data_IF_950028043716
#
_entry.id   IF_950028043716
#
_cell.length_a   1.000
_cell.length_b   1.000
_cell.length_c   1.000
_cell.angle_alpha   90.00
_cell.angle_beta   90.00
_cell.angle_gamma   90.00
#
_symmetry.space_group_name_H-M   'P 1'
#
loop_
_entity.id
_entity.type
_entity.pdbx_description
1 polymer ?
#
# COMPACT_ATOMS: atom_id res chain seq x y z
N UNK A 1 11.06 -1.33 12.94
CA UNK A 1 11.73 -0.83 11.01
C UNK A 1 10.72 0.43 11.30
N UNK A 2 9.39 0.66 11.39
CA UNK A 2 8.95 2.19 11.72
C UNK A 2 8.38 2.35 12.98
N UNK A 3 8.50 3.26 14.07
CA UNK A 3 8.07 3.52 15.13
C UNK A 3 6.75 3.33 15.13
N UNK A 4 5.81 2.54 15.94
CA UNK A 4 4.28 2.08 15.86
C UNK A 4 3.46 3.91 16.50
N UNK A 5 4.28 4.47 17.42
CA UNK A 5 3.61 5.47 18.04
C UNK A 5 3.69 6.91 17.44
N UNK A 6 4.53 6.55 16.29
CA UNK A 6 3.85 7.88 15.23
C UNK A 6 3.43 7.40 13.85
N UNK A 7 3.68 6.02 13.44
CA UNK A 7 3.16 5.37 12.32
C UNK A 7 1.01 4.66 12.73
N UNK A 8 1.13 4.53 13.64
CA UNK A 8 -0.27 3.51 14.67
C UNK A 8 -1.27 4.79 15.16
N UNK A 9 -2.51 4.65 15.07
CA UNK A 9 -3.12 5.57 15.98
C UNK A 9 -4.25 4.04 16.52
N UNK A 10 -4.21 4.06 17.78
CA UNK A 10 -5.37 3.59 18.59
C UNK A 10 -6.65 4.48 18.92
N UNK A 11 -7.56 3.75 18.42
CA UNK A 11 -8.87 4.76 18.12
C UNK A 11 -10.15 4.19 19.47
N UNK A 12 -10.76 5.06 20.30
CA UNK A 12 -11.82 4.79 21.16
C UNK A 12 -13.09 4.80 20.13
N UNK A 13 -13.64 3.85 19.32
CA UNK A 13 -15.05 3.53 18.37
C UNK A 13 -15.90 4.33 18.77
N UNK A 14 -16.36 4.25 20.34
CA UNK A 14 -17.55 5.01 21.00
C UNK A 14 -17.80 6.49 20.75
N UNK A 15 -16.34 7.22 21.32
CA UNK A 15 -16.13 8.58 20.94
C UNK A 15 -16.31 9.05 19.94
N UNK A 16 -15.02 7.93 19.07
CA UNK A 16 -13.92 8.46 17.75
C UNK A 16 -12.87 9.59 18.72
N UNK A 17 -12.22 9.35 19.69
CA UNK A 17 -11.46 9.58 20.32
C UNK A 17 -10.06 8.47 20.33
N UNK A 18 -8.72 10.07 19.42
CA UNK A 18 -7.81 8.67 19.27
C UNK A 18 -6.85 8.69 20.44
N UNK A 19 -6.75 7.46 21.13
CA UNK A 19 -6.19 7.06 22.69
C UNK A 19 -4.58 8.04 22.63
N UNK A 20 -4.57 8.39 23.65
CA UNK A 20 -3.37 9.19 23.75
C UNK A 20 -1.73 7.64 23.39
N UNK A 21 -0.88 8.18 22.87
CA UNK A 21 0.42 7.28 22.35
C UNK A 21 1.25 6.48 23.95
N UNK A 22 1.03 7.24 24.93
CA UNK A 22 1.56 7.19 26.00
C UNK A 22 0.73 6.27 26.67
N UNK A 23 -0.29 5.85 26.50
CA UNK A 23 -1.40 4.88 27.19
C UNK A 23 -1.50 3.62 26.33
N UNK A 24 -0.53 3.29 25.15
CA UNK A 24 -0.61 1.81 24.64
C UNK A 24 0.77 1.45 24.38
N UNK A 25 0.83 0.21 24.51
CA UNK A 25 2.17 -0.68 24.28
C UNK A 25 1.71 -1.43 23.29
N UNK A 26 3.03 -1.94 22.32
CA UNK A 26 2.55 -2.85 21.42
C UNK A 26 3.70 -4.08 21.80
N UNK A 27 3.10 -5.39 21.87
CA UNK A 27 4.20 -6.89 22.33
C UNK A 27 4.19 -7.13 20.90
N UNK A 28 5.45 -6.94 20.19
CA UNK A 28 5.67 -7.85 19.11
C UNK A 28 5.92 -8.91 19.45
N UNK A 29 5.89 -9.95 20.33
CA UNK A 29 6.06 -11.48 19.95
C UNK A 29 4.98 -12.02 19.87
N UNK A 30 3.62 -10.96 19.93
CA UNK A 30 2.27 -12.20 19.77
C UNK A 30 1.75 -10.57 18.92
N UNK A 31 1.80 -9.54 18.48
CA UNK A 31 0.87 -8.87 17.64
C UNK A 31 -0.04 -7.79 18.44
N UNK A 32 0.32 -7.78 19.57
CA UNK A 32 -1.01 -7.09 20.69
C UNK A 32 -0.76 -6.08 21.26
N UNK A 33 -1.81 -5.23 20.80
CA UNK A 33 -1.65 -3.80 21.53
C UNK A 33 -2.60 -3.68 22.81
N UNK A 34 -1.88 -3.28 23.94
CA UNK A 34 -1.97 -3.51 25.20
C UNK A 34 -2.60 -1.95 25.25
N UNK A 35 -3.63 -1.51 25.86
CA UNK A 35 -4.76 -0.48 25.69
C UNK A 35 -4.25 -0.30 27.63
N UNK A 36 -3.83 0.84 28.39
CA UNK A 36 -4.09 1.42 29.32
C UNK A 36 -5.15 2.19 29.62
N UNK A 37 -6.09 2.21 30.89
CA UNK A 37 -6.61 3.06 31.19
C UNK A 37 -8.15 3.50 30.15
N UNK A 38 -8.50 2.51 29.77
CA UNK A 38 -9.10 2.16 28.54
C UNK A 38 -10.95 2.52 29.54
N UNK A 39 -11.93 2.90 28.92
CA UNK A 39 -13.71 3.07 29.75
C UNK A 39 -14.04 1.37 29.20
N UNK A 40 -14.51 1.17 30.08
CA UNK A 40 -15.39 -0.14 30.23
C UNK A 40 -16.50 0.18 29.07
N UNK A 41 -16.69 -1.23 28.58
CA UNK A 41 -17.91 -0.60 27.47
C UNK A 41 -18.04 -0.09 26.20
N UNK A 42 -16.33 0.78 26.11
CA UNK A 42 -16.07 1.12 24.85
C UNK A 42 -15.63 0.15 24.20
N UNK A 43 -15.45 0.48 22.26
CA UNK A 43 -14.60 -0.21 21.56
C UNK A 43 -13.24 -0.03 20.78
N UNK A 44 -12.23 -0.65 20.74
CA UNK A 44 -11.48 0.16 20.24
C UNK A 44 -10.69 -0.83 19.24
N UNK A 45 -9.96 0.36 18.35
CA UNK A 45 -9.19 -0.08 17.57
C UNK A 45 -7.56 0.19 17.08
N UNK A 46 -6.80 -0.81 16.93
CA UNK A 46 -5.86 -0.11 16.25
C UNK A 46 -5.96 0.12 14.90
N UNK A 47 -5.02 1.03 13.84
CA UNK A 47 -4.94 1.27 12.62
C UNK A 47 -3.24 1.27 12.75
N UNK A 48 -3.34 -0.01 12.13
CA UNK A 48 -1.74 -0.31 11.82
C UNK A 48 -1.07 -0.65 10.49
N UNK A 49 0.41 -0.13 10.32
CA UNK A 49 0.94 -0.69 9.32
C UNK A 49 1.10 -1.82 9.19
N UNK A 50 1.15 -2.26 7.79
CA UNK A 50 1.50 -3.84 7.58
C UNK A 50 2.27 -3.92 6.70
N UNK A 51 3.57 -5.02 6.16
CA UNK A 51 3.78 -5.62 4.85
C UNK A 51 2.94 -6.07 4.04
N UNK A 52 2.57 -6.11 2.90
CA UNK A 52 2.35 -6.89 1.70
C UNK A 52 3.20 -7.57 1.48
N UNK A 53 3.35 -8.86 1.85
CA UNK A 53 4.21 -10.27 1.81
C UNK A 53 3.58 -10.90 0.66
N UNK A 54 2.96 -10.69 -0.01
CA UNK A 54 2.34 -11.42 -1.25
C UNK A 54 1.33 -10.87 -1.97
N UNK A 55 1.95 -10.52 -3.27
CA UNK A 55 1.41 -10.00 -4.42
C UNK A 55 0.19 -10.27 -4.17
N UNK A 56 -0.96 -9.18 -4.12
CA UNK A 56 -2.19 -9.64 -4.47
C UNK A 56 -2.98 -10.42 -5.85
N UNK A 57 -2.49 -10.06 -6.66
CA UNK A 57 -2.65 -11.20 -7.63
C UNK A 57 -2.13 -12.51 -8.08
N UNK A 58 -0.82 -12.84 -7.52
CA UNK A 58 -0.54 -13.45 -7.53
C UNK A 58 -0.92 -14.53 -6.43
N UNK A 59 -1.21 -14.11 -5.53
CA UNK A 59 -1.86 -14.68 -4.31
C UNK A 59 -3.34 -15.26 -4.44
N UNK A 60 -3.96 -14.22 -5.12
CA UNK A 60 -5.80 -14.52 -5.97
C UNK A 60 -5.44 -16.33 -6.83
N UNK A 61 -4.41 -15.88 -8.14
CA UNK A 61 -4.13 -17.02 -8.80
C UNK A 61 -4.06 -17.86 -7.66
N UNK A 62 -2.78 -18.35 -7.50
CA UNK A 62 -2.43 -19.59 -6.50
C UNK A 62 -3.23 -20.19 -5.38
N UNK A 63 -4.34 -19.32 -4.83
CA UNK A 63 -5.38 -20.11 -4.01
C UNK A 63 -6.84 -20.26 -5.09
N UNK A 64 -6.84 -19.41 -6.07
CA UNK A 64 -7.83 -20.23 -7.14
C UNK A 64 -7.55 -21.58 -7.79
N UNK A 65 -6.23 -21.43 -8.72
CA UNK A 65 -6.02 -22.83 -9.08
C UNK A 65 -5.22 -23.80 -7.97
N UNK A 66 -5.38 -23.71 -7.00
CA UNK A 66 -4.69 -24.65 -6.02
C UNK A 66 -2.89 -25.25 -5.94
N UNK A 67 -2.32 -24.23 -6.47
CA UNK A 67 -0.67 -23.77 -6.91
C UNK A 67 -0.11 -24.65 -5.50
N UNK A 68 -0.49 -25.16 -4.39
CA UNK A 68 0.07 -25.71 -3.26
C UNK A 68 1.12 -24.99 -2.95
N UNK A 69 2.84 -25.65 -2.76
CA UNK A 69 3.38 -25.60 -2.47
C UNK A 69 4.53 -24.50 -3.33
N UNK A 70 4.03 -23.80 -4.55
CA UNK A 70 4.74 -22.81 -5.19
C UNK A 70 5.17 -21.82 -4.50
N UNK A 71 6.28 -21.55 -4.12
CA UNK A 71 6.67 -20.12 -3.71
C UNK A 71 6.36 -18.83 -3.83
N UNK A 72 5.83 -17.79 -2.92
CA UNK A 72 4.80 -16.90 -3.16
C UNK A 72 5.45 -15.48 -3.83
N UNK A 73 5.08 -14.89 -5.13
CA UNK A 73 5.63 -13.91 -5.38
C UNK A 73 5.67 -12.68 -4.07
N UNK A 74 6.84 -12.21 -3.69
CA UNK A 74 6.71 -10.81 -2.93
C UNK A 74 6.95 -9.48 -3.83
N UNK A 75 5.68 -8.82 -3.44
CA UNK A 75 5.83 -7.68 -4.05
C UNK A 75 6.87 -5.81 -3.54
N UNK A 76 7.29 -5.68 -4.57
CA UNK A 76 8.44 -4.17 -3.90
C UNK A 76 7.72 -3.09 -4.28
N UNK A 77 7.85 -2.32 -3.32
CA UNK A 77 8.14 -0.71 -3.79
C UNK A 77 8.68 0.21 -3.76
N UNK A 78 8.52 0.67 -5.29
CA UNK A 78 9.60 1.17 -6.36
C UNK A 78 9.17 2.61 -5.44
N UNK A 79 8.89 3.05 -4.27
CA UNK A 79 8.96 4.61 -3.83
C UNK A 79 10.39 4.40 -2.98
N UNK A 80 11.07 3.20 -3.07
CA UNK A 80 12.29 2.96 -2.10
C UNK A 80 13.47 3.19 -3.64
N UNK A 81 14.13 4.29 -3.10
CA UNK A 81 15.27 4.44 -4.56
C UNK A 81 15.91 2.72 -4.84
N UNK A 82 16.47 2.55 -3.87
CA UNK A 82 17.28 0.94 -4.25
C UNK A 82 16.00 -0.16 -5.01
N UNK A 83 14.96 -0.33 -4.86
CA UNK A 83 13.93 -0.89 -5.89
C UNK A 83 13.60 -0.47 -6.45
N UNK A 84 13.67 0.75 -6.59
CA UNK A 84 13.08 1.74 -7.98
C UNK A 84 14.77 1.25 -9.01
N UNK A 85 15.64 1.66 -8.20
CA UNK A 85 16.78 1.17 -9.13
C UNK A 85 17.09 0.03 -9.65
N UNK A 86 16.63 -1.44 -8.83
CA UNK A 86 16.53 -2.77 -9.00
C UNK A 86 15.37 -2.65 -10.35
N UNK A 87 14.51 -1.79 -10.72
CA UNK A 87 13.52 -2.25 -11.24
C UNK A 87 13.68 -1.90 -12.74
N UNK A 88 14.46 -0.66 -12.77
CA UNK A 88 14.85 -0.16 -13.59
C UNK A 88 16.19 -0.55 -14.57
N UNK A 89 16.82 -1.11 -13.57
CA UNK A 89 18.28 -2.11 -14.37
C UNK A 89 17.44 -2.90 -14.73
N UNK A 90 16.67 -3.84 -13.61
CA UNK A 90 15.97 -4.78 -14.63
C UNK A 90 15.32 -4.83 -15.76
N UNK A 91 14.31 -3.95 -16.06
CA UNK A 91 13.99 -3.58 -17.09
C UNK A 91 14.59 -3.30 -18.69
N UNK A 92 15.85 -2.41 -18.33
CA UNK A 92 16.38 -1.25 -19.36
C UNK A 92 17.29 -3.17 -19.85
N UNK A 93 17.73 -4.48 -19.11
CA UNK A 93 17.90 -5.40 -19.14
C UNK A 93 17.16 -6.57 -20.15
N UNK A 94 15.56 -6.33 -19.54
CA UNK A 94 15.09 -7.25 -20.28
C UNK A 94 14.94 -6.93 -21.21
N UNK A 95 14.84 -5.37 -21.77
CA UNK A 95 14.36 -4.88 -22.95
C UNK A 95 15.60 -5.61 -24.29
N UNK A 96 17.31 -5.35 -23.68
CA UNK A 96 17.92 -6.05 -24.56
C UNK A 96 18.20 -7.46 -24.93
N UNK A 97 17.57 -8.51 -23.97
CA UNK A 97 17.28 -9.34 -23.62
C UNK A 97 16.27 -10.32 -24.76
N UNK A 98 15.66 -9.46 -24.94
CA UNK A 98 13.76 -9.51 -25.38
C UNK A 98 13.96 -8.90 -27.17
N UNK A 99 14.66 -8.82 -28.05
CA UNK A 99 14.69 -8.19 -29.19
C UNK A 99 13.39 -8.40 -29.79
N UNK A 100 13.22 -9.63 -30.03
CA UNK A 100 11.81 -9.95 -30.56
C UNK A 100 10.28 -9.60 -30.25
N UNK A 101 10.09 -8.78 -29.14
CA UNK A 101 9.03 -8.21 -28.40
C UNK A 101 8.59 -6.74 -29.32
N UNK A 102 7.54 -6.91 -29.78
CA UNK A 102 7.49 -5.66 -30.39
C UNK A 102 6.35 -4.82 -29.51
N UNK A 103 5.93 -5.32 -28.21
CA UNK A 103 4.97 -4.98 -27.43
C UNK A 103 5.27 -5.30 -26.07
N UNK A 104 5.74 -4.10 -25.51
CA UNK A 104 5.68 -4.27 -23.85
C UNK A 104 4.18 -4.05 -22.99
N UNK A 105 3.91 -5.21 -22.91
CA UNK A 105 2.34 -5.55 -22.17
C UNK A 105 2.72 -5.63 -20.50
N UNK A 106 2.67 -3.98 -20.15
CA UNK A 106 2.53 -3.62 -18.52
C UNK A 106 1.54 -4.27 -17.94
N UNK A 107 1.43 -5.62 -16.68
CA UNK A 107 0.77 -6.23 -16.41
C UNK A 107 0.83 -5.69 -14.93
N UNK A 108 0.98 -4.74 -13.70
CA UNK A 108 0.42 -3.27 -14.52
C UNK A 108 1.88 -2.29 -14.10
N UNK A 109 1.71 -1.75 -12.90
CA UNK A 109 2.59 -1.04 -12.59
C UNK A 109 2.88 -0.94 -11.51
N UNK A 110 2.69 0.48 -10.49
CA UNK A 110 3.47 0.01 -9.40
C UNK A 110 3.02 -0.24 -8.21
N UNK A 111 1.31 -0.04 -8.17
CA UNK A 111 0.89 -0.05 -6.87
C UNK A 111 -0.39 -0.75 -7.41
N UNK A 112 -0.88 -1.84 -6.23
CA UNK A 112 -2.33 -2.74 -6.65
C UNK A 112 -3.49 -1.60 -5.72
N UNK A 113 -4.80 -1.95 -6.60
CA UNK A 113 -5.60 -1.51 -5.91
C UNK A 113 -6.35 -2.17 -4.56
N UNK A 114 -6.93 -1.38 -3.65
CA UNK A 114 -7.04 -2.41 -2.48
C UNK A 114 -7.24 -3.87 -2.87
N UNK A 115 -6.58 -4.39 -2.30
CA UNK A 115 -7.49 -6.13 -2.23
C UNK A 115 -6.69 -7.13 -0.88
N UNK A 116 -7.46 -6.79 0.05
CA UNK A 116 -7.40 -7.69 1.69
C UNK A 116 -7.54 -8.63 1.90
N UNK A 117 -6.72 -10.08 2.16
CA UNK A 117 -7.68 -10.95 2.68
C UNK A 117 -7.51 -11.56 4.03
N UNK A 118 -8.38 -12.07 4.18
CA UNK A 118 -8.78 -12.55 6.07
C UNK A 118 -7.89 -14.04 6.21
N UNK A 119 -7.92 -14.16 7.40
CA UNK A 119 -7.19 -15.18 8.38
C UNK A 119 -7.94 -16.57 7.85
N UNK A 120 -8.93 -16.80 7.03
CA UNK A 120 -9.82 -17.94 6.06
C UNK A 120 -9.00 -17.68 4.79
N UNK A 121 -8.55 -17.05 4.33
CA UNK A 121 -8.29 -16.89 2.73
C UNK A 121 -9.01 -16.36 2.29
N UNK A 122 -10.11 -15.56 2.79
CA UNK A 122 -11.05 -15.07 1.74
C UNK A 122 -10.73 -13.51 1.20
N UNK A 123 -11.43 -13.20 0.41
CA UNK A 123 -11.81 -11.90 0.34
C UNK A 123 -12.11 -10.90 1.48
N UNK A 124 -11.20 -9.97 1.95
CA UNK A 124 -11.59 -9.06 3.22
C UNK A 124 -12.13 -7.91 3.03
N UNK A 125 -11.83 -7.14 2.14
CA UNK A 125 -11.63 -5.60 1.47
C UNK A 125 -11.15 -5.69 0.07
N UNK A 126 -12.23 -5.24 -1.16
CA UNK A 126 -12.08 -4.59 -2.24
C UNK A 126 -12.33 -3.45 -2.53
N UNK A 127 -11.19 -2.76 -3.33
CA UNK A 127 -12.00 -1.71 -3.86
C UNK A 127 -11.33 -1.44 -5.38
N UNK A 128 -11.48 -1.80 -6.07
CA UNK A 128 -10.45 -1.48 -7.55
C UNK A 128 -10.47 -0.05 -7.93
N UNK A 129 -10.61 0.92 -7.16
CA UNK A 129 -10.03 2.25 -7.18
C UNK A 129 -9.11 2.87 -5.92
N UNK A 130 -9.16 1.63 -5.07
CA UNK A 130 -8.50 1.86 -3.99
C UNK A 130 -7.44 2.31 -4.12
N UNK A 131 -6.96 3.37 -2.95
CA UNK A 131 -5.24 3.58 -2.73
C UNK A 131 -4.52 2.49 -1.51
N UNK A 132 -5.20 1.92 -0.81
CA UNK A 132 -5.15 1.18 0.44
C UNK A 132 -3.27 0.69 0.70
N UNK A 133 -3.53 0.45 -0.71
CA UNK A 133 -1.77 -0.63 -0.45
C UNK A 133 -0.84 0.09 -1.35
N UNK A 134 -0.29 1.25 -0.88
CA UNK A 134 0.10 2.81 -1.44
C UNK A 134 1.18 3.28 -0.27
N UNK A 135 0.67 2.98 1.30
CA UNK A 135 2.00 3.82 1.75
C UNK A 135 3.19 3.22 2.63
N UNK A 136 3.75 3.92 2.62
CA UNK A 136 4.93 3.89 3.60
C UNK A 136 5.80 4.84 4.44
N UNK A 137 6.35 4.72 5.55
CA UNK A 137 6.80 5.74 6.49
C UNK A 137 7.25 6.92 5.69
N UNK A 138 8.15 6.15 4.97
CA UNK A 138 8.78 7.23 3.83
C UNK A 138 7.82 8.18 3.23
N UNK A 139 7.06 7.57 2.21
CA UNK A 139 6.06 7.72 1.82
C UNK A 139 5.33 8.91 2.45
N UNK A 140 4.88 8.72 3.57
CA UNK A 140 3.86 9.25 4.41
C UNK A 140 4.83 10.48 4.92
N UNK A 141 5.62 10.69 5.07
CA UNK A 141 6.22 11.59 5.97
C UNK A 141 6.71 12.76 4.88
N UNK A 142 6.91 12.45 3.85
CA UNK A 142 6.95 13.02 2.42
C UNK A 142 5.87 13.75 1.68
N UNK A 143 4.77 13.28 2.11
CA UNK A 143 3.37 13.47 1.64
C UNK A 143 3.24 15.01 2.80
N UNK A 144 3.58 14.95 4.28
CA UNK A 144 3.67 15.97 5.51
C UNK A 144 4.54 17.07 4.68
N UNK A 145 5.62 16.99 4.40
CA UNK A 145 6.69 17.80 3.89
C UNK A 145 5.85 19.17 2.90
N UNK A 146 5.37 18.06 1.95
CA UNK A 146 5.12 18.66 0.78
C UNK A 146 3.42 19.15 0.71
N UNK A 147 3.02 18.83 1.48
CA UNK A 147 1.34 19.19 1.53
C UNK A 147 1.18 20.17 3.14
N UNK A 148 1.97 19.92 3.65
CA UNK A 148 2.18 21.10 4.89
C UNK A 148 1.44 20.40 6.15
N UNK A 149 0.60 19.50 5.64
CA UNK A 149 -0.01 18.50 6.83
C UNK A 149 0.30 17.16 7.48
N UNK A 150 0.03 16.35 8.33
CA UNK A 150 0.38 15.01 8.88
C UNK A 150 -1.36 14.24 8.01
N UNK A 151 -1.18 13.09 7.38
CA UNK A 151 -1.90 12.62 7.05
C UNK A 151 -2.29 11.64 8.75
N UNK A 152 -3.75 11.35 9.30
CA UNK A 152 -3.93 10.01 10.24
C UNK A 152 -3.82 8.70 9.59
N UNK A 153 -3.56 7.89 9.80
CA UNK A 153 -4.03 6.43 9.81
C UNK A 153 -5.64 6.03 9.88
N UNK A 154 -6.47 6.79 10.53
CA UNK A 154 -7.65 7.48 10.09
C UNK A 154 -8.16 8.11 8.33
N UNK A 155 -7.46 8.67 8.04
CA UNK A 155 -7.62 9.32 6.57
C UNK A 155 -7.29 8.21 5.78
N UNK A 156 -6.64 6.82 5.66
CA UNK A 156 -6.69 5.99 5.01
C UNK A 156 -7.64 4.55 5.37
N UNK A 157 -7.99 4.04 6.72
CA UNK A 157 -8.83 3.17 7.08
C UNK A 157 -10.33 3.88 7.10
N UNK A 158 -10.64 5.08 7.14
CA UNK A 158 -12.15 5.69 6.75
C UNK A 158 -13.44 5.07 7.76
N UNK A 159 -12.59 4.74 8.94
CA UNK A 159 -14.10 4.14 9.91
C UNK A 159 -14.25 2.64 9.46
N UNK A 160 -13.12 2.05 8.79
CA UNK A 160 -13.63 0.68 8.20
C UNK A 160 -13.62 0.76 7.22
N UNK A 161 -14.27 1.68 5.93
CA UNK A 161 -14.44 2.31 4.89
C UNK A 161 -13.25 1.94 3.65
N UNK A 162 -12.12 2.02 4.29
CA UNK A 162 -11.27 2.29 3.64
C UNK A 162 -10.99 2.98 1.94
N UNK A 163 -11.50 3.93 2.52
CA UNK A 163 -11.66 4.85 1.46
C UNK A 163 -12.58 4.99 -0.14
N UNK A 164 -13.48 3.95 0.24
CA UNK A 164 -14.44 3.58 -0.79
C UNK A 164 -14.83 4.51 -2.22
N UNK A 165 -14.44 4.22 -3.08
CA UNK A 165 -14.99 4.86 -4.35
C UNK A 165 -16.52 5.78 -4.27
N UNK A 166 -17.50 5.29 -3.54
CA UNK A 166 -18.62 5.13 -2.91
C UNK A 166 -18.79 6.25 -1.79
N UNK A 167 -17.62 6.97 -1.42
CA UNK A 167 -17.73 7.78 -0.12
C UNK A 167 -17.73 9.31 -0.93
N UNK A 168 -18.04 9.88 -0.08
CA UNK A 168 -17.92 11.39 -0.67
C UNK A 168 -16.86 11.98 -0.48
N UNK A 169 -15.69 12.19 -1.67
CA UNK A 169 -13.72 12.40 -1.24
C UNK A 169 -13.58 13.62 -0.52
N UNK A 170 -13.22 13.34 0.71
CA UNK A 170 -12.15 13.90 1.84
C UNK A 170 -10.89 14.87 0.91
N UNK A 171 -10.67 15.91 1.43
CA UNK A 171 -9.60 16.33 0.65
C UNK A 171 -8.03 15.43 1.11
N UNK A 172 -8.00 14.39 2.25
CA UNK A 172 -6.95 13.92 2.18
C UNK A 172 -6.88 13.11 1.41
N UNK A 173 -7.94 12.09 1.06
CA UNK A 173 -8.12 11.43 -0.37
C UNK A 173 -7.28 11.87 -1.17
N UNK A 174 -8.21 13.28 -1.88
CA UNK A 174 -7.88 13.39 -3.29
C UNK A 174 -6.72 14.33 -3.26
N UNK A 175 -5.25 14.52 -2.24
CA UNK A 175 -4.38 15.02 -2.08
C UNK A 175 -3.63 13.70 -1.84
N UNK A 176 -3.81 13.04 -1.19
CA UNK A 176 -2.57 11.40 -1.66
C UNK A 176 -2.89 11.06 -3.15
N UNK A 177 -4.11 10.93 -3.22
CA UNK A 177 -4.37 10.66 -4.97
C UNK A 177 -3.60 11.65 -5.86
N UNK A 178 -3.22 12.64 -5.80
CA UNK A 178 -2.33 13.90 -6.33
C UNK A 178 -0.75 13.28 -6.09
N UNK A 179 -0.79 13.32 -4.76
CA UNK A 179 0.78 12.81 -4.39
C UNK A 179 1.62 11.75 -5.44
N UNK A 180 0.39 11.10 -5.03
CA UNK A 180 1.08 9.56 -5.32
C UNK A 180 0.74 8.97 -7.08
N UNK A 181 0.27 9.84 -7.60
CA UNK A 181 -0.43 9.39 -9.23
C UNK A 181 0.97 10.91 -10.06
N UNK A 182 1.23 11.49 -9.21
CA UNK A 182 2.59 12.90 -9.83
C UNK A 182 3.86 11.38 -10.02
N UNK A 183 4.08 10.84 -8.44
CA UNK A 183 5.05 9.51 -8.62
C UNK A 183 4.94 8.84 -9.45
N UNK A 184 3.76 7.70 -9.50
CA UNK A 184 3.50 6.79 -10.55
C UNK A 184 3.73 7.78 -11.98
N UNK A 185 2.43 8.60 -12.31
CA UNK A 185 3.22 9.27 -13.90
C UNK A 185 4.28 9.55 -14.28
N UNK A 186 5.10 10.25 -13.45
CA UNK A 186 6.92 10.08 -13.74
C UNK A 186 7.72 8.63 -13.90
N UNK A 187 7.37 7.39 -13.22
CA UNK A 187 7.74 6.32 -13.48
C UNK A 187 7.46 5.51 -14.72
N UNK A 188 6.15 5.72 -14.93
CA UNK A 188 5.52 5.15 -16.22
C UNK A 188 5.76 5.58 -17.06
N UNK A 189 5.67 7.40 -17.22
CA UNK A 189 6.99 8.13 -18.34
C UNK A 189 8.00 7.28 -18.91
N UNK A 190 8.98 6.79 -17.74
CA UNK A 190 10.07 6.25 -17.91
C UNK A 190 9.93 4.99 -18.60
N UNK A 191 9.31 4.01 -17.96
CA UNK A 191 8.92 2.70 -18.75
C UNK A 191 8.78 2.84 -20.29
N UNK A 192 7.92 3.88 -20.28
CA UNK A 192 7.08 4.05 -22.19
C UNK A 192 8.51 4.50 -22.55
N UNK A 193 9.41 5.56 -22.17
CA UNK A 193 10.17 6.03 -22.93
C UNK A 193 11.40 4.94 -22.96
N UNK A 194 12.04 4.16 -22.08
CA UNK A 194 12.74 2.74 -22.65
C UNK A 194 11.96 2.15 -23.23
N UNK A 195 10.69 1.60 -23.01
CA UNK A 195 10.19 0.65 -24.60
C UNK A 195 10.35 1.20 -25.85
N UNK A 196 9.92 2.61 -26.21
CA UNK A 196 10.14 3.27 -27.18
C UNK A 196 11.45 3.60 -27.75
N UNK A 197 12.50 3.73 -27.14
CA UNK A 197 14.26 3.76 -27.17
C UNK A 197 14.40 2.55 -27.53
N UNK A 198 13.67 1.19 -27.22
CA UNK A 198 14.43 -0.25 -27.73
C UNK A 198 13.41 -0.46 -28.71
N UNK A 199 12.75 0.26 -29.26
CA UNK A 199 11.87 0.27 -30.81
C UNK A 199 10.70 -0.37 -30.55
N UNK A 200 9.99 -0.48 -29.16
CA UNK A 200 8.98 -0.97 -28.90
C UNK A 200 7.62 -0.61 -28.36
N UNK A 201 6.66 -0.92 -28.59
CA UNK A 201 4.81 -0.12 -27.83
C UNK A 201 4.93 -0.45 -26.75
N UNK A 202 4.77 0.69 -25.72
CA UNK A 202 4.55 0.49 -24.64
C UNK A 202 2.98 0.30 -23.87
N UNK A 203 2.13 -1.20 -23.85
CA UNK A 203 0.80 -0.77 -23.45
C UNK A 203 0.16 -1.65 -22.25
#
# INVERSE_FOLDING_TARGET
DADPHKYWEVVDRTTNEVVDASLWTLDEDTDTVHVSGATPMHEYTVSFLAYIIWDPVEMYNHLTNGWGDKEHEIPFDIYHPATRKFVFDTFEQWLKDNPQVDVVRFTTFFYQFTLLFDQKQREKVVDWFGCACTVSPAALDDFEKEYGYRLRPEDFVDGGAYNSAWRVPRKAQRDWIDFLSHFVRANVKKLASLSHEAGKEAM
#
